data_IF_249227394598
#
_entry.id   IF_249227394598
#
_cell.length_a   1.000
_cell.length_b   1.000
_cell.length_c   1.000
_cell.angle_alpha   90.00
_cell.angle_beta   90.00
_cell.angle_gamma   90.00
#
_symmetry.space_group_name_H-M   'P 1'
#
loop_
_entity.id
_entity.type
_entity.pdbx_description
1 polymer ?
#
# COMPACT_ATOMS: atom_id res chain seq x y z
N UNK A 1 8.42 8.89 32.57
CA UNK A 1 7.29 8.31 31.60
C UNK A 1 7.41 7.55 30.67
N UNK A 2 7.23 5.90 30.97
CA UNK A 2 7.63 5.03 29.61
C UNK A 2 6.65 5.14 28.82
N UNK A 3 6.80 5.75 27.70
CA UNK A 3 5.72 5.50 26.75
C UNK A 3 5.50 3.79 26.30
N UNK A 4 3.84 3.72 26.91
CA UNK A 4 3.41 1.85 26.57
C UNK A 4 3.83 1.87 25.54
N UNK A 5 3.84 0.35 24.68
CA UNK A 5 3.79 0.23 23.58
C UNK A 5 2.66 0.34 22.86
N UNK A 6 2.71 1.38 22.31
CA UNK A 6 1.59 1.76 21.10
C UNK A 6 1.09 0.20 20.01
N UNK A 7 -0.18 -0.49 20.75
CA UNK A 7 -0.76 -1.44 20.20
C UNK A 7 -0.36 -1.83 18.76
N UNK A 8 -0.03 -2.55 18.13
CA UNK A 8 0.23 -3.02 16.62
C UNK A 8 -1.21 -3.07 15.88
N UNK A 9 -1.61 -1.45 16.12
CA UNK A 9 -3.33 -0.87 15.63
C UNK A 9 -3.24 -1.26 14.31
N UNK A 10 -4.67 -2.30 13.85
CA UNK A 10 -4.81 -2.14 12.20
C UNK A 10 -3.53 -2.58 11.37
N UNK A 11 -2.42 -2.57 11.59
CA UNK A 11 -1.24 -2.94 10.38
C UNK A 11 -1.67 -4.30 10.24
N UNK A 12 -1.90 -4.16 8.83
CA UNK A 12 -1.52 -5.35 8.12
C UNK A 12 -0.37 -5.94 8.20
N UNK A 13 -0.31 -7.61 8.10
CA UNK A 13 1.00 -8.12 7.79
C UNK A 13 0.67 -8.20 6.42
N UNK A 14 2.14 -7.96 5.36
CA UNK A 14 1.95 -7.96 4.63
C UNK A 14 2.12 -9.53 3.73
N UNK A 15 1.55 -10.19 2.83
CA UNK A 15 1.72 -11.11 1.71
C UNK A 15 3.27 -11.81 2.08
N UNK A 16 3.32 -12.85 1.85
CA UNK A 16 4.76 -13.49 2.17
C UNK A 16 5.26 -13.32 0.21
N UNK A 17 4.88 -13.23 0.12
CA UNK A 17 5.62 -12.77 -1.62
C UNK A 17 6.24 -11.90 -1.26
N UNK A 18 5.66 -10.51 -0.32
CA UNK A 18 7.03 -9.06 -0.51
C UNK A 18 8.06 -9.33 0.63
N UNK A 19 7.97 -10.22 1.02
CA UNK A 19 9.03 -10.92 2.03
C UNK A 19 10.24 -11.71 0.89
N UNK A 20 9.71 -12.95 0.41
CA UNK A 20 10.33 -13.07 -0.66
C UNK A 20 11.21 -12.68 -1.92
N UNK A 21 10.61 -11.18 -2.11
CA UNK A 21 11.10 -10.10 -3.12
C UNK A 21 11.98 -9.18 -2.05
N UNK A 22 13.16 -9.33 -2.18
CA UNK A 22 14.37 -8.26 -1.68
C UNK A 22 14.00 -6.77 -1.85
N UNK A 23 13.81 -6.16 -3.07
CA UNK A 23 13.54 -4.95 -3.12
C UNK A 23 11.92 -4.80 -2.33
N UNK A 24 10.77 -5.57 -2.12
CA UNK A 24 9.63 -5.10 -1.70
C UNK A 24 10.14 -5.22 -0.07
N UNK A 25 10.78 -6.43 0.68
CA UNK A 25 11.02 -6.64 2.00
C UNK A 25 11.75 -4.94 2.39
N UNK A 26 12.52 -4.24 1.03
CA UNK A 26 13.88 -3.41 1.48
C UNK A 26 12.76 -2.22 1.84
N UNK A 27 11.49 -1.85 1.03
CA UNK A 27 10.71 -1.07 1.34
C UNK A 27 9.86 -0.93 2.53
N UNK A 28 9.52 -1.99 2.30
CA UNK A 28 8.28 -2.32 3.49
C UNK A 28 9.10 -2.28 5.21
N UNK A 29 10.69 -2.75 5.08
CA UNK A 29 11.42 -2.32 6.42
C UNK A 29 11.49 -0.30 7.04
N UNK A 30 11.52 0.12 4.97
CA UNK A 30 11.52 1.51 5.10
C UNK A 30 10.38 2.18 5.71
N UNK A 31 9.07 1.79 4.94
CA UNK A 31 7.51 2.18 5.74
C UNK A 31 7.68 1.72 7.02
N UNK A 32 7.85 0.79 7.46
CA UNK A 32 7.53 0.58 9.10
C UNK A 32 8.60 1.20 9.77
N UNK A 33 9.68 1.62 9.60
CA UNK A 33 10.36 2.57 10.37
C UNK A 33 9.97 4.31 10.15
N UNK A 34 9.58 4.84 9.14
CA UNK A 34 8.76 6.12 9.04
C UNK A 34 7.33 5.64 9.23
N UNK A 35 7.04 4.69 9.99
CA UNK A 35 5.57 4.97 10.08
C UNK A 35 4.63 5.94 10.88
N UNK A 36 5.44 5.71 12.01
CA UNK A 36 5.40 6.84 13.45
C UNK A 36 6.04 7.95 13.46
N UNK A 37 6.75 8.64 11.86
CA UNK A 37 7.99 9.82 11.90
C UNK A 37 6.62 10.86 11.95
N UNK A 38 7.48 12.02 12.17
CA UNK A 38 6.08 12.91 12.31
C UNK A 38 5.78 13.72 10.92
N UNK A 39 7.18 13.37 9.82
CA UNK A 39 6.65 13.26 8.18
C UNK A 39 5.53 12.79 7.57
N UNK A 40 5.70 11.01 8.38
CA UNK A 40 4.67 10.25 7.74
C UNK A 40 5.68 9.44 6.48
N UNK A 41 4.82 8.34 6.49
CA UNK A 41 5.40 7.52 5.81
C UNK A 41 5.06 7.38 3.87
N UNK A 42 4.57 8.34 3.27
CA UNK A 42 4.07 8.89 2.28
C UNK A 42 4.72 7.93 0.79
N UNK A 43 6.06 9.05 0.78
CA UNK A 43 7.18 7.97 -0.26
C UNK A 43 7.27 6.72 0.04
N UNK A 44 7.16 6.21 0.97
CA UNK A 44 7.58 4.71 1.06
C UNK A 44 6.66 3.56 0.83
N UNK A 45 5.46 4.32 1.15
CA UNK A 45 3.85 3.77 0.34
C UNK A 45 3.91 3.42 -0.98
N UNK A 46 4.41 4.83 -1.74
CA UNK A 46 4.38 5.02 -3.01
C UNK A 46 5.34 4.08 -3.49
N UNK A 47 6.73 4.03 -3.14
CA UNK A 47 7.75 3.02 -3.85
C UNK A 47 7.27 1.28 -3.45
N UNK A 48 6.85 1.06 -2.49
CA UNK A 48 6.52 -0.10 -2.54
C UNK A 48 5.16 -0.56 -3.35
N UNK A 49 4.08 0.40 -3.00
CA UNK A 49 3.22 0.23 -4.63
C UNK A 49 3.61 0.32 -6.19
N UNK A 50 4.26 1.44 -6.20
CA UNK A 50 4.78 1.21 -7.51
C UNK A 50 5.82 -0.25 -7.87
N UNK A 51 6.32 -0.92 -7.05
CA UNK A 51 7.42 -1.93 -7.08
C UNK A 51 6.55 -3.10 -7.17
N UNK A 52 5.52 -3.23 -6.72
CA UNK A 52 4.33 -4.43 -6.53
C UNK A 52 3.51 -4.33 -8.00
N UNK A 53 3.45 -3.24 -8.11
CA UNK A 53 2.70 -3.20 -9.82
C UNK A 53 3.70 -3.31 -10.80
N UNK A 54 4.73 -3.10 -10.97
CA UNK A 54 5.94 -3.39 -12.02
C UNK A 54 6.56 -4.59 -11.89
N UNK A 55 6.51 -5.62 -10.70
CA UNK A 55 7.22 -6.46 -10.58
C UNK A 55 6.04 -8.12 -10.60
N UNK A 56 5.21 -7.15 -9.68
CA UNK A 56 4.06 -8.74 -9.16
C UNK A 56 2.72 -8.07 -9.71
N UNK A 57 2.54 -7.84 -10.90
CA UNK A 57 1.32 -7.39 -10.90
C UNK A 57 0.22 -8.05 -11.04
N UNK A 58 0.83 -9.55 -10.78
CA UNK A 58 -0.37 -10.68 -10.24
C UNK A 58 -0.76 -10.79 -9.29
N UNK A 59 -0.50 -10.00 -8.65
CA UNK A 59 -0.34 -9.72 -6.94
C UNK A 59 -0.98 -8.72 -6.38
N UNK A 60 -1.57 -8.19 -7.53
CA UNK A 60 -2.29 -6.81 -7.29
C UNK A 60 -3.52 -7.00 -6.91
N UNK A 61 -4.10 -6.80 -5.50
CA UNK A 61 -5.59 -6.93 -5.12
C UNK A 61 -6.67 -6.70 -5.96
N UNK A 62 -7.59 -7.35 -6.13
CA UNK A 62 -8.97 -6.82 -7.12
C UNK A 62 -9.71 -5.64 -6.59
N UNK A 63 -10.61 -4.85 -7.29
CA UNK A 63 -11.05 -3.68 -7.21
C UNK A 63 -11.56 -3.76 -5.74
N UNK A 64 -11.85 -2.73 -5.26
CA UNK A 64 -12.18 -2.29 -3.53
C UNK A 64 -13.50 -2.05 -3.87
N UNK A 65 -14.77 -3.59 -3.99
CA UNK A 65 -16.48 -3.17 -3.79
C UNK A 65 -17.19 -2.30 -3.19
N UNK A 66 -15.94 -2.51 -1.58
CA UNK A 66 -17.15 -1.97 -0.45
C UNK A 66 -16.15 -0.49 0.10
N UNK A 67 -16.44 0.39 0.05
CA UNK A 67 -16.00 1.73 1.15
C UNK A 67 -14.97 2.12 0.12
N UNK A 68 -14.46 2.17 -0.74
CA UNK A 68 -14.00 3.07 -1.98
C UNK A 68 -14.31 3.71 -2.94
N UNK A 69 -14.46 5.01 -2.94
CA UNK A 69 -14.60 5.94 -3.58
C UNK A 69 -13.97 5.93 -4.46
N UNK A 70 -12.98 5.95 -5.04
CA UNK A 70 -11.78 5.83 -5.78
C UNK A 70 -11.61 4.75 -7.25
N UNK A 71 -12.18 3.71 -6.88
CA UNK A 71 -12.15 2.56 -7.78
C UNK A 71 -13.19 3.01 -8.41
N UNK A 72 -14.54 2.84 -8.63
CA UNK A 72 -15.40 3.36 -9.09
C UNK A 72 -15.31 4.59 -10.07
N UNK A 73 -14.36 5.35 -9.72
CA UNK A 73 -13.88 6.64 -10.69
C UNK A 73 -13.08 6.00 -11.77
N UNK A 74 -11.53 5.19 -11.02
CA UNK A 74 -10.70 4.59 -11.82
C UNK A 74 -11.38 3.84 -13.25
N UNK A 75 -12.09 3.13 -12.77
CA UNK A 75 -12.62 1.90 -13.43
C UNK A 75 -13.47 2.06 -14.61
N UNK A 76 -13.43 3.44 -14.77
CA UNK A 76 -14.17 4.18 -15.56
C UNK A 76 -13.18 4.76 -16.61
N UNK A 77 -12.55 4.81 -16.25
CA UNK A 77 -11.24 5.97 -16.92
C UNK A 77 -10.60 4.49 -18.07
N UNK A 78 -9.89 4.87 -19.40
CA UNK A 78 -9.52 4.07 -19.89
C UNK A 78 -8.05 4.33 -20.89
N UNK A 79 -7.66 5.57 -19.91
CA UNK A 79 -5.64 5.45 -20.05
C UNK A 79 -4.99 4.91 -19.26
N UNK A 80 -3.63 4.50 -19.96
CA UNK A 80 -2.90 3.83 -19.66
C UNK A 80 -2.65 4.45 -17.76
N UNK A 81 -2.40 5.55 -18.29
CA UNK A 81 -1.53 6.13 -16.97
C UNK A 81 -2.84 6.29 -15.80
N UNK A 82 -3.79 6.00 -15.83
CA UNK A 82 -4.57 6.18 -15.24
C UNK A 82 -5.08 4.30 -14.50
N UNK A 83 -4.82 3.83 -15.10
CA UNK A 83 -4.48 2.11 -15.01
C UNK A 83 -3.47 1.61 -13.84
N UNK A 84 -2.47 2.39 -14.13
CA UNK A 84 -0.68 1.97 -13.60
C UNK A 84 -1.33 2.73 -12.64
N UNK A 85 -1.55 4.23 -12.02
CA UNK A 85 -2.23 4.57 -11.02
C UNK A 85 -3.55 3.82 -10.00
N UNK A 86 -4.23 3.08 -10.85
CA UNK A 86 -4.98 2.61 -9.92
C UNK A 86 -4.79 1.75 -9.65
N UNK A 87 -4.11 0.72 -10.09
CA UNK A 87 -3.41 -0.88 -9.51
C UNK A 87 -2.43 -0.47 -8.33
N UNK A 88 -1.72 0.62 -8.04
CA UNK A 88 -0.86 1.17 -7.30
C UNK A 88 -1.65 1.74 -6.48
N UNK A 89 -3.07 1.89 -5.98
CA UNK A 89 -4.06 2.83 -4.98
C UNK A 89 -4.21 0.80 -4.62
N UNK A 90 -4.63 -0.01 -5.25
CA UNK A 90 -5.12 -1.09 -4.83
C UNK A 90 -4.05 -1.94 -4.24
N UNK A 91 -2.53 -2.13 -4.76
CA UNK A 91 -1.53 -2.45 -4.19
C UNK A 91 -1.02 -1.86 -2.56
N UNK A 92 -2.01 -0.59 -2.18
CA UNK A 92 -1.82 -0.17 -0.95
C UNK A 92 -2.43 -1.12 0.42
N UNK A 93 -3.65 -1.75 0.01
CA UNK A 93 -4.37 -2.83 1.02
C UNK A 93 -3.44 -3.73 1.31
N UNK A 94 -2.17 -4.29 0.72
CA UNK A 94 -0.96 -5.64 0.98
C UNK A 94 -0.76 -5.21 2.36
N UNK A 95 -0.42 -3.52 2.34
CA UNK A 95 0.32 -3.39 3.17
C UNK A 95 0.05 -2.06 4.03
N UNK A 96 -1.09 -1.61 4.11
CA UNK A 96 -1.43 -0.33 4.43
C UNK A 96 -3.13 -0.64 5.40
N UNK A 97 -3.28 -0.17 6.55
CA UNK A 97 -4.73 -0.35 6.57
C UNK A 97 -5.82 0.49 5.83
N UNK A 98 -7.02 -0.06 5.51
CA UNK A 98 -8.18 0.16 4.75
C UNK A 98 -8.37 2.06 4.53
N UNK A 99 -8.26 1.95 5.74
CA UNK A 99 -8.51 3.61 5.85
C UNK A 99 -7.28 4.54 5.38
N UNK A 100 -6.24 4.12 5.01
CA UNK A 100 -4.78 4.96 4.74
C UNK A 100 -4.55 4.36 3.69
N UNK A 101 -4.89 3.01 3.30
CA UNK A 101 -4.72 2.77 1.61
C UNK A 101 -5.57 3.18 0.66
N UNK A 102 -7.18 3.80 1.35
CA UNK A 102 -7.77 4.03 -0.19
C UNK A 102 -8.23 5.43 0.27
N UNK A 103 -7.23 6.17 -0.02
CA UNK A 103 -7.40 7.86 0.22
C UNK A 103 -7.61 8.24 -0.81
N UNK A 104 -6.07 7.72 -1.43
CA UNK A 104 -5.43 8.47 -2.84
C UNK A 104 -5.01 7.03 -4.25
#
# INVERSE_FOLDING_TARGET
MAEEPREVGDRPVPPPFMWGCPECARWLLRLGRQWDAPEGCFWEQLHVARHITAAHPDDVPPQHLDGCDLCPYYARRKDDAAALMWAQHRARDLFMPPSIARLI
#
